data_IF_630382067645
#
_entry.id   IF_630382067645
#
_cell.length_a   1.000
_cell.length_b   1.000
_cell.length_c   1.000
_cell.angle_alpha   90.00
_cell.angle_beta   90.00
_cell.angle_gamma   90.00
#
_symmetry.space_group_name_H-M   'P 1'
#
loop_
_entity.id
_entity.type
_entity.pdbx_description
1 polymer ?
#
# COMPACT_ATOMS: atom_id res chain seq x y z
N UNK A 1 -18.89 -32.21 -29.57
CA UNK A 1 -17.93 -30.67 -29.12
C UNK A 1 -17.63 -30.17 -28.21
N UNK A 2 -17.76 -31.05 -26.83
CA UNK A 2 -17.05 -31.02 -25.78
C UNK A 2 -16.04 -31.32 -25.36
N UNK A 3 -15.87 -32.56 -26.13
CA UNK A 3 -14.61 -33.38 -26.23
C UNK A 3 -13.42 -32.28 -26.44
N UNK A 4 -13.33 -31.60 -27.70
CA UNK A 4 -12.59 -30.73 -28.70
C UNK A 4 -12.20 -29.57 -27.56
N UNK A 5 -13.00 -28.83 -27.03
CA UNK A 5 -13.04 -27.88 -25.60
C UNK A 5 -11.81 -28.21 -24.87
N UNK A 6 -12.05 -29.13 -24.23
CA UNK A 6 -11.46 -29.86 -23.12
C UNK A 6 -9.56 -30.24 -23.55
N UNK A 7 -9.71 -30.56 -24.81
CA UNK A 7 -8.20 -30.66 -25.36
C UNK A 7 -7.58 -29.35 -25.72
N UNK A 8 -8.26 -28.10 -26.19
CA UNK A 8 -7.90 -27.18 -26.09
C UNK A 8 -7.22 -26.49 -24.75
N UNK A 9 -8.01 -26.43 -23.96
CA UNK A 9 -7.91 -25.57 -22.57
C UNK A 9 -6.23 -26.45 -22.20
N UNK A 10 -6.17 -27.69 -21.94
CA UNK A 10 -5.04 -28.59 -21.83
C UNK A 10 -3.71 -28.25 -22.05
N UNK A 11 -3.48 -27.59 -23.69
CA UNK A 11 -2.75 -27.33 -24.34
C UNK A 11 -2.35 -25.96 -24.15
N UNK A 12 -3.27 -24.98 -23.44
CA UNK A 12 -2.94 -23.93 -22.88
C UNK A 12 -2.67 -23.64 -21.91
N UNK A 13 -2.75 -24.34 -20.84
CA UNK A 13 -2.34 -24.26 -19.81
C UNK A 13 -0.63 -25.26 -19.96
N UNK A 14 -0.43 -26.32 -20.44
CA UNK A 14 0.82 -26.66 -20.86
C UNK A 14 1.72 -25.46 -21.46
N UNK A 15 1.28 -24.61 -22.13
CA UNK A 15 2.13 -23.29 -22.82
C UNK A 15 2.26 -22.52 -21.58
N UNK A 16 1.05 -22.14 -21.01
CA UNK A 16 1.33 -21.26 -20.03
C UNK A 16 2.10 -21.73 -18.86
N UNK A 17 2.41 -22.98 -18.37
CA UNK A 17 3.31 -23.71 -17.35
C UNK A 17 4.24 -23.56 -18.01
N UNK A 18 4.63 -24.08 -19.07
CA UNK A 18 6.09 -23.69 -19.67
C UNK A 18 6.96 -22.26 -19.61
N UNK A 19 6.19 -21.46 -20.03
CA UNK A 19 6.39 -20.06 -19.95
C UNK A 19 6.90 -19.59 -18.64
N UNK A 20 5.98 -20.05 -18.09
CA UNK A 20 6.15 -19.29 -16.18
C UNK A 20 7.78 -20.04 -16.04
N UNK A 21 7.72 -21.56 -16.32
CA UNK A 21 9.00 -21.72 -15.59
C UNK A 21 10.46 -21.10 -16.28
N UNK A 22 10.42 -21.04 -17.72
CA UNK A 22 11.39 -20.08 -18.35
C UNK A 22 11.53 -18.86 -18.08
N UNK A 23 10.21 -18.31 -17.19
CA UNK A 23 10.47 -16.73 -16.80
C UNK A 23 11.10 -16.93 -15.54
N UNK A 24 10.34 -17.77 -14.31
CA UNK A 24 11.38 -18.33 -13.05
C UNK A 24 12.61 -17.85 -12.99
N UNK A 25 13.46 -19.06 -14.09
CA UNK A 25 15.09 -18.87 -13.69
C UNK A 25 15.74 -17.79 -14.42
N UNK A 26 14.77 -17.02 -15.23
CA UNK A 26 15.46 -15.50 -15.76
C UNK A 26 15.33 -14.71 -14.66
N UNK A 27 14.22 -14.62 -13.85
CA UNK A 27 13.99 -13.79 -12.38
C UNK A 27 14.76 -14.01 -11.29
N UNK A 28 15.25 -15.08 -11.57
CA UNK A 28 16.28 -15.82 -10.32
C UNK A 28 17.46 -15.28 -10.16
N UNK A 29 18.06 -15.45 -11.53
CA UNK A 29 19.33 -14.36 -11.93
C UNK A 29 19.36 -12.71 -11.99
N UNK A 30 18.30 -12.40 -11.82
CA UNK A 30 18.38 -10.78 -11.47
C UNK A 30 18.26 -10.15 -10.05
N UNK A 31 17.71 -10.87 -9.46
CA UNK A 31 17.25 -10.54 -7.66
C UNK A 31 18.73 -10.44 -7.46
N UNK A 32 19.94 -10.54 -8.13
CA UNK A 32 21.23 -11.15 -7.04
C UNK A 32 22.07 -9.61 -7.81
N UNK A 33 21.73 -8.85 -8.50
CA UNK A 33 22.25 -7.78 -8.92
C UNK A 33 21.62 -6.55 -8.03
N UNK A 34 22.85 -6.07 -7.47
CA UNK A 34 22.91 -4.87 -6.19
C UNK A 34 23.06 -3.64 -7.00
N UNK A 35 21.76 -3.29 -7.22
CA UNK A 35 21.82 -1.92 -8.10
C UNK A 35 22.38 -1.11 -7.45
N UNK A 36 23.80 -0.51 -7.85
CA UNK A 36 24.66 0.55 -7.35
C UNK A 36 24.04 2.25 -7.36
N UNK A 37 22.96 1.99 -8.74
CA UNK A 37 22.60 3.31 -9.28
C UNK A 37 21.35 3.60 -8.81
N UNK A 38 21.28 4.68 -8.10
CA UNK A 38 19.92 5.47 -7.79
C UNK A 38 19.28 5.84 -9.28
N UNK A 39 18.58 4.62 -9.70
CA UNK A 39 17.36 5.00 -10.42
C UNK A 39 16.18 5.29 -9.50
N UNK A 40 15.80 6.53 -10.01
CA UNK A 40 14.03 6.74 -9.49
C UNK A 40 13.44 5.53 -10.07
N UNK A 41 12.84 5.02 -9.10
CA UNK A 41 11.90 3.80 -9.58
C UNK A 41 11.26 4.40 -10.31
N UNK A 42 10.79 3.86 -11.80
CA UNK A 42 9.49 4.17 -12.14
C UNK A 42 8.30 4.06 -11.69
N UNK A 43 7.55 5.35 -11.82
CA UNK A 43 6.10 5.12 -11.56
C UNK A 43 5.99 3.39 -11.19
N UNK A 44 4.73 3.04 -10.51
CA UNK A 44 4.13 1.92 -10.60
C UNK A 44 3.65 1.04 -12.03
N UNK A 45 3.24 2.33 -12.48
CA UNK A 45 2.23 2.31 -13.48
C UNK A 45 3.28 2.01 -15.39
N UNK A 46 4.40 2.16 -14.91
CA UNK A 46 5.38 2.64 -15.40
C UNK A 46 6.04 0.91 -15.53
N UNK A 47 5.59 0.02 -16.59
CA UNK A 47 6.07 -1.48 -16.94
C UNK A 47 7.38 -0.84 -17.85
N UNK A 48 8.41 -1.59 -17.37
CA UNK A 48 9.55 -1.20 -18.38
C UNK A 48 9.43 -1.92 -19.59
N UNK A 49 9.17 -0.83 -21.00
CA UNK A 49 9.41 -2.30 -21.95
C UNK A 49 10.24 -3.04 -21.85
N UNK A 50 10.39 -4.98 -22.07
CA UNK A 50 10.85 -5.68 -21.83
C UNK A 50 11.70 -5.76 -23.56
N UNK A 51 12.61 -5.69 -23.80
CA UNK A 51 13.15 -5.77 -24.72
C UNK A 51 13.74 -7.09 -24.88
N UNK A 52 12.46 -7.67 -25.14
CA UNK A 52 12.62 -9.49 -25.25
C UNK A 52 12.44 -9.23 -26.71
N UNK A 53 13.72 -10.68 -27.31
CA UNK A 53 13.36 -10.74 -28.75
C UNK A 53 11.94 -11.41 -28.87
N UNK A 54 10.92 -10.79 -29.37
CA UNK A 54 10.10 -11.52 -29.91
C UNK A 54 10.18 -12.24 -30.78
N UNK A 55 9.42 -13.46 -30.64
CA UNK A 55 9.36 -14.81 -31.92
C UNK A 55 8.50 -14.98 -33.01
N UNK A 56 8.85 -14.49 -34.06
CA UNK A 56 8.21 -14.71 -35.09
C UNK A 56 6.90 -14.39 -35.62
N UNK A 57 6.50 -13.50 -36.18
CA UNK A 57 4.89 -13.14 -36.63
C UNK A 57 3.97 -12.83 -35.42
N UNK A 58 3.97 -12.42 -34.55
CA UNK A 58 2.79 -12.02 -33.96
C UNK A 58 3.22 -10.56 -33.13
N UNK A 59 2.22 -9.65 -33.92
CA UNK A 59 2.62 -8.29 -33.60
C UNK A 59 1.91 -7.74 -31.62
N UNK A 60 2.86 -7.13 -31.50
CA UNK A 60 3.08 -7.31 -29.64
C UNK A 60 1.64 -6.60 -29.35
N UNK A 61 0.82 -6.11 -29.79
CA UNK A 61 -0.49 -5.41 -29.49
C UNK A 61 -1.43 -6.14 -29.50
N UNK A 62 -1.70 -7.41 -30.23
CA UNK A 62 -2.62 -8.64 -30.45
C UNK A 62 -1.74 -9.46 -28.89
N UNK A 63 -0.70 -9.62 -29.06
CA UNK A 63 -0.06 -10.87 -27.92
C UNK A 63 -0.67 -10.51 -26.33
N UNK A 64 -0.49 -8.51 -26.24
CA UNK A 64 -0.54 -8.17 -25.03
C UNK A 64 -1.94 -8.26 -24.58
N UNK A 65 -3.24 -7.98 -25.27
CA UNK A 65 -4.81 -8.20 -25.51
C UNK A 65 -5.19 -9.50 -25.35
N UNK A 66 -4.88 -10.24 -25.90
CA UNK A 66 -4.94 -11.26 -25.65
C UNK A 66 -4.50 -12.24 -24.26
N UNK A 67 -3.24 -12.02 -23.90
CA UNK A 67 -2.66 -12.15 -22.93
C UNK A 67 -3.36 -12.00 -21.64
N UNK A 68 -3.87 -10.06 -21.82
CA UNK A 68 -4.79 -9.74 -20.80
C UNK A 68 -5.87 -9.91 -20.75
N UNK A 69 -6.85 -10.66 -21.72
CA UNK A 69 -8.03 -10.74 -21.39
C UNK A 69 -8.06 -12.56 -20.83
N UNK A 70 -7.57 -13.58 -21.35
CA UNK A 70 -6.90 -14.90 -20.82
C UNK A 70 -7.05 -14.46 -19.19
N UNK A 71 -6.10 -13.74 -18.90
CA UNK A 71 -5.83 -13.43 -17.46
C UNK A 71 -6.66 -12.88 -16.72
N UNK A 72 -7.82 -11.84 -16.98
CA UNK A 72 -8.83 -11.46 -16.36
C UNK A 72 -10.07 -12.71 -16.59
N UNK A 73 -9.88 -13.10 -17.75
CA UNK A 73 -11.21 -14.14 -17.46
C UNK A 73 -11.04 -15.37 -16.42
N UNK A 74 -9.48 -15.70 -16.30
CA UNK A 74 -8.95 -16.64 -15.30
C UNK A 74 -8.98 -16.48 -13.67
N UNK A 75 -9.05 -15.37 -13.65
CA UNK A 75 -9.21 -14.46 -11.75
C UNK A 75 -10.88 -14.08 -11.13
N UNK A 76 -11.32 -14.03 -12.36
CA UNK A 76 -12.87 -13.68 -12.68
C UNK A 76 -13.79 -14.70 -11.59
N UNK A 77 -14.60 -13.90 -10.87
CA UNK A 77 -15.11 -15.15 -10.04
C UNK A 77 -16.24 -15.80 -10.14
N UNK A 78 -16.37 -16.20 -11.95
CA UNK A 78 -17.71 -17.19 -12.80
C UNK A 78 -16.47 -18.03 -13.43
N UNK A 79 -14.85 -18.25 -13.32
CA UNK A 79 -13.76 -18.52 -14.14
C UNK A 79 -13.94 -20.12 -13.68
N UNK A 80 -14.02 -21.04 -14.52
CA UNK A 80 -13.74 -22.34 -14.36
C UNK A 80 -12.59 -22.75 -13.62
N UNK A 81 -11.32 -22.27 -13.61
CA UNK A 81 -9.94 -22.33 -13.08
C UNK A 81 -10.20 -22.07 -11.45
N UNK A 82 -11.12 -21.14 -10.96
CA UNK A 82 -11.32 -20.66 -10.09
C UNK A 82 -12.41 -22.05 -9.26
N UNK A 83 -13.31 -22.11 -10.10
CA UNK A 83 -14.39 -23.44 -9.51
C UNK A 83 -13.43 -24.38 -9.39
N UNK A 84 -12.83 -24.68 -10.19
CA UNK A 84 -11.59 -25.95 -9.88
C UNK A 84 -11.15 -26.32 -8.81
N UNK A 85 -10.25 -25.14 -8.44
CA UNK A 85 -9.59 -24.27 -7.18
C UNK A 85 -10.51 -24.67 -5.96
N UNK A 86 -11.59 -24.04 -5.87
CA UNK A 86 -12.10 -24.32 -4.58
C UNK A 86 -12.71 -25.36 -4.57
N UNK A 87 -13.49 -26.17 -5.49
CA UNK A 87 -13.39 -27.47 -5.09
C UNK A 87 -12.55 -28.29 -4.66
N UNK A 88 -11.43 -27.81 -4.94
CA UNK A 88 -9.90 -29.08 -4.53
C UNK A 88 -10.10 -28.26 -3.20
N UNK A 89 -9.84 -27.79 -3.01
CA UNK A 89 -9.96 -27.02 -1.10
C UNK A 89 -11.69 -27.04 -0.46
N UNK A 90 -12.55 -27.69 -1.27
CA UNK A 90 -13.64 -28.42 -0.24
C UNK A 90 -14.56 -26.14 0.05
N UNK A 91 -14.16 -25.59 -0.80
CA UNK A 91 -14.84 -24.24 -0.27
C UNK A 91 -15.99 -23.84 -1.25
N UNK A 92 -17.13 -23.63 -0.84
CA UNK A 92 -18.16 -22.93 -1.68
C UNK A 92 -18.00 -21.53 -1.57
N UNK A 93 -18.73 -20.57 -2.58
CA UNK A 93 -18.50 -19.31 -2.79
C UNK A 93 -19.78 -19.18 -1.37
N UNK A 94 -21.10 -19.51 -1.22
CA UNK A 94 -22.20 -19.81 0.08
C UNK A 94 -21.21 -19.65 1.48
N UNK A 95 -20.20 -20.57 1.45
CA UNK A 95 -19.24 -20.72 2.87
C UNK A 95 -18.62 -19.44 2.94
N UNK A 96 -17.93 -19.20 1.71
CA UNK A 96 -16.93 -17.82 1.87
C UNK A 96 -17.77 -16.75 2.25
N UNK A 97 -18.91 -16.61 1.69
CA UNK A 97 -20.02 -15.31 2.11
C UNK A 97 -20.50 -15.33 3.58
N UNK A 98 -20.50 -16.81 3.96
CA UNK A 98 -21.24 -16.96 5.53
C UNK A 98 -20.04 -16.41 6.35
N UNK A 99 -18.58 -16.63 6.16
CA UNK A 99 -17.69 -16.26 7.11
C UNK A 99 -17.43 -14.84 7.12
N UNK A 100 -18.08 -14.21 6.29
CA UNK A 100 -17.65 -12.56 6.29
C UNK A 100 -19.12 -11.84 6.08
N UNK A 101 -20.14 -12.87 6.87
CA UNK A 101 -21.16 -11.45 6.86
C UNK A 101 -20.52 -10.65 8.71
N UNK A 102 -21.23 -9.36 7.40
CA UNK A 102 -20.86 -8.27 8.84
C UNK A 102 -22.55 -7.96 9.58
N UNK A 103 -22.53 -7.80 10.53
CA UNK A 103 -23.55 -7.43 11.58
C UNK A 103 -23.75 -6.31 11.04
N UNK A 104 -24.82 -5.47 10.16
CA UNK A 104 -25.53 -4.61 9.60
C UNK A 104 -25.63 -3.75 10.50
N UNK A 105 -26.11 -3.96 11.73
CA UNK A 105 -26.14 -2.87 13.09
C UNK A 105 -25.15 -2.75 13.78
N UNK A 106 -23.42 -3.07 13.32
CA UNK A 106 -22.61 -2.59 13.60
C UNK A 106 -22.29 -1.29 13.25
N UNK A 107 -22.07 -0.68 14.53
CA UNK A 107 -21.96 0.88 14.64
C UNK A 107 -20.46 0.66 15.48
N UNK A 108 -19.49 1.79 15.06
CA UNK A 108 -18.35 2.28 15.29
C UNK A 108 -17.87 2.34 16.53
N UNK A 109 -16.83 1.62 17.41
CA UNK A 109 -16.26 2.11 18.68
C UNK A 109 -15.04 2.79 19.05
N UNK A 110 -14.67 3.57 19.99
CA UNK A 110 -13.45 4.39 19.70
C UNK A 110 -12.34 3.52 19.13
N UNK A 111 -12.46 1.98 19.90
CA UNK A 111 -11.17 0.85 20.07
C UNK A 111 -11.23 0.31 18.55
N UNK A 112 -12.26 0.54 17.73
CA UNK A 112 -12.56 0.10 16.54
C UNK A 112 -11.41 -0.37 15.44
N UNK A 113 -10.78 -1.16 14.75
CA UNK A 113 -9.87 -0.92 13.78
C UNK A 113 -10.21 -1.11 12.86
N UNK A 114 -10.52 -0.33 11.84
CA UNK A 114 -10.89 -0.86 10.46
C UNK A 114 -9.85 -0.97 9.31
N UNK A 115 -10.15 -1.70 8.34
CA UNK A 115 -8.84 -2.45 7.15
C UNK A 115 -8.25 -0.47 7.03
N UNK A 116 -7.07 -0.51 6.75
CA UNK A 116 -6.22 0.51 5.80
C UNK A 116 -6.44 0.31 4.13
N UNK A 117 -6.23 1.53 3.56
CA UNK A 117 -5.34 1.25 2.21
C UNK A 117 -4.01 1.65 1.66
N UNK A 118 -3.48 0.96 0.43
CA UNK A 118 -2.14 0.98 -0.04
C UNK A 118 -2.63 2.01 -0.67
N UNK A 119 -1.85 3.46 -0.81
CA UNK A 119 -1.75 3.99 -1.64
C UNK A 119 0.03 4.67 -2.30
N UNK A 120 -0.05 5.15 -3.60
CA UNK A 120 1.30 5.76 -4.02
C UNK A 120 1.27 7.01 -3.73
N UNK A 121 2.24 7.20 -3.09
CA UNK A 121 2.85 8.55 -2.83
C UNK A 121 3.02 9.89 -4.32
N UNK A 122 2.26 10.56 -4.96
CA UNK A 122 2.51 11.34 -6.63
C UNK A 122 3.16 12.34 -6.64
N UNK A 123 3.36 13.06 -4.89
CA UNK A 123 4.17 14.20 -4.74
C UNK A 123 3.80 15.37 -3.83
N UNK A 124 3.79 16.41 -3.86
CA UNK A 124 3.35 17.53 -2.71
C UNK A 124 2.98 18.83 -3.77
N UNK A 125 1.74 19.12 -3.38
CA UNK A 125 0.97 20.61 -3.78
C UNK A 125 0.51 21.21 -3.29
N UNK A 126 0.91 22.62 -2.92
CA UNK A 126 0.01 23.81 -2.15
C UNK A 126 -1.37 24.23 -2.49
N UNK A 127 -1.92 24.05 -1.24
CA UNK A 127 -3.45 24.61 -1.18
C UNK A 127 -3.43 25.81 -0.50
N UNK A 128 -4.40 26.26 -0.56
CA UNK A 128 -4.57 27.53 -0.18
C UNK A 128 -6.04 27.40 1.25
N UNK A 129 -5.80 27.77 2.33
CA UNK A 129 -7.28 28.41 3.26
C UNK A 129 -7.62 29.78 2.81
N UNK A 130 -9.39 29.33 2.96
CA UNK A 130 -10.24 30.84 3.07
C UNK A 130 -9.28 31.77 3.46
N UNK A 131 -8.50 31.79 4.47
CA UNK A 131 -7.73 32.78 5.37
C UNK A 131 -6.05 33.16 4.52
N UNK A 132 -6.37 32.75 3.34
CA UNK A 132 -5.30 33.00 2.83
C UNK A 132 -3.52 32.24 2.67
N UNK A 133 -3.91 31.36 3.73
CA UNK A 133 -2.73 31.11 4.35
C UNK A 133 -2.35 29.53 3.67
N UNK A 134 -0.72 29.71 2.90
CA UNK A 134 -0.66 28.26 2.39
C UNK A 134 -0.50 27.11 3.37
N UNK A 135 -1.07 25.86 2.69
CA UNK A 135 -0.99 24.37 3.20
C UNK A 135 -0.34 23.93 2.29
N UNK A 136 0.99 23.04 2.46
CA UNK A 136 1.29 22.30 1.81
C UNK A 136 1.01 20.87 1.82
N UNK A 137 0.75 20.30 0.82
CA UNK A 137 -0.58 18.81 1.14
C UNK A 137 0.62 17.73 0.23
N UNK A 138 0.23 16.39 0.98
CA UNK A 138 0.96 15.47 0.10
C UNK A 138 -0.24 14.56 -0.38
N UNK A 139 -0.11 14.59 -1.54
CA UNK A 139 -0.97 13.70 -2.75
C UNK A 139 -0.70 12.08 -2.66
N UNK A 140 -1.77 11.65 -2.58
CA UNK A 140 -1.53 10.38 -2.29
C UNK A 140 -2.79 9.59 -3.08
N UNK A 141 -2.38 8.67 -4.27
CA UNK A 141 -3.50 7.82 -5.30
C UNK A 141 -3.49 6.62 -4.80
N UNK A 142 -4.95 6.02 -4.68
CA UNK A 142 -5.53 4.90 -3.92
C UNK A 142 -5.59 4.29 -5.79
N UNK A 143 -4.75 3.09 -5.72
CA UNK A 143 -4.88 2.02 -7.28
C UNK A 143 -5.35 0.83 -6.93
N UNK A 144 -6.19 0.28 -7.38
CA UNK A 144 -6.99 -1.15 -7.20
C UNK A 144 -6.78 -1.51 -6.23
N UNK A 145 -7.02 -0.96 -4.89
CA UNK A 145 -7.14 -1.91 -3.80
C UNK A 145 -8.14 -3.26 -3.33
N UNK A 146 -7.92 -4.20 -3.37
CA UNK A 146 -8.70 -5.32 -2.58
C UNK A 146 -8.12 -6.08 -1.52
N UNK A 147 -9.49 -6.53 -0.88
CA UNK A 147 -9.25 -7.52 0.15
C UNK A 147 -8.70 -8.51 -0.39
N UNK A 148 -7.92 -9.73 0.41
CA UNK A 148 -7.30 -11.14 -0.52
C UNK A 148 -7.86 -11.80 0.43
N UNK A 149 -7.41 -11.63 1.89
CA UNK A 149 -8.04 -12.55 2.90
C UNK A 149 -8.16 -12.03 4.13
N UNK A 150 -8.86 -12.53 4.87
CA UNK A 150 -8.76 -12.32 6.13
C UNK A 150 -8.12 -13.48 7.45
N UNK A 151 -7.74 -13.09 8.40
CA UNK A 151 -6.84 -14.20 9.34
C UNK A 151 -7.75 -13.77 10.49
N UNK A 152 -8.68 -14.71 11.05
CA UNK A 152 -9.42 -14.34 12.34
C UNK A 152 -8.06 -14.53 13.69
N UNK A 153 -8.91 -13.89 14.90
CA UNK A 153 -7.78 -13.59 16.06
C UNK A 153 -7.35 -14.62 16.38
N UNK A 154 -7.69 -16.13 16.35
CA UNK A 154 -7.14 -17.59 16.84
C UNK A 154 -6.49 -17.58 16.16
N UNK A 155 -6.20 -17.95 14.52
CA UNK A 155 -5.66 -18.74 13.67
C UNK A 155 -4.12 -17.48 13.83
N UNK A 156 -4.73 -16.14 13.68
CA UNK A 156 -3.47 -15.39 13.71
C UNK A 156 -2.24 -15.12 14.82
N UNK A 157 -3.08 -15.61 16.30
CA UNK A 157 -2.18 -15.63 17.40
C UNK A 157 -1.34 -16.36 17.20
N UNK A 158 -1.72 -17.90 16.47
CA UNK A 158 -1.11 -19.33 16.66
C UNK A 158 -0.15 -19.05 15.69
N UNK A 159 -0.34 -18.09 14.68
CA UNK A 159 0.75 -17.65 13.71
C UNK A 159 2.16 -16.91 13.94
N UNK A 160 1.49 -15.80 14.54
CA UNK A 160 2.44 -15.14 14.97
C UNK A 160 3.43 -15.12 16.55
N UNK A 161 3.25 -16.44 17.17
CA UNK A 161 3.26 -16.99 19.10
C UNK A 161 2.58 -15.47 19.47
N UNK A 162 2.79 -15.93 21.21
CA UNK A 162 2.19 -14.53 21.93
C UNK A 162 3.14 -13.26 21.67
N UNK A 163 2.64 -12.51 21.27
CA UNK A 163 3.17 -10.80 21.47
C UNK A 163 2.16 -10.22 22.30
N UNK A 164 2.64 -9.67 23.21
CA UNK A 164 1.96 -9.22 24.09
C UNK A 164 1.33 -7.42 23.70
N UNK A 165 2.02 -6.99 22.88
CA UNK A 165 1.51 -6.39 21.98
C UNK A 165 0.79 -6.07 21.43
N UNK A 166 -0.10 -6.78 20.90
CA UNK A 166 -1.17 -7.48 20.49
C UNK A 166 -2.31 -7.47 21.04
N UNK A 167 -3.44 -7.07 20.91
CA UNK A 167 -4.89 -7.11 21.50
C UNK A 167 -5.22 -8.59 21.41
N UNK A 168 -5.74 -9.35 22.21
CA UNK A 168 -6.59 -10.98 22.15
C UNK A 168 -7.27 -10.84 20.88
N UNK A 169 -8.17 -9.75 20.75
CA UNK A 169 -9.39 -9.46 19.82
C UNK A 169 -8.92 -8.93 18.57
N UNK A 170 -7.57 -9.02 17.75
CA UNK A 170 -7.12 -8.36 16.09
C UNK A 170 -6.94 -9.22 15.51
N UNK A 171 -7.82 -9.61 14.55
CA UNK A 171 -7.13 -10.00 13.15
C UNK A 171 -6.15 -9.50 12.38
N UNK A 172 -6.12 -10.01 11.23
CA UNK A 172 -5.33 -9.50 10.09
C UNK A 172 -6.24 -9.83 8.88
N UNK A 173 -6.12 -8.80 8.15
CA UNK A 173 -6.56 -8.27 6.93
C UNK A 173 -5.73 -7.85 5.97
N UNK A 174 -5.76 -8.76 4.76
CA UNK A 174 -4.37 -8.87 3.89
C UNK A 174 -5.03 -7.58 2.90
N UNK A 175 -4.04 -6.65 1.93
CA UNK A 175 -4.77 -6.09 1.19
C UNK A 175 -4.08 -5.66 0.00
N UNK A 176 -4.11 -5.97 -1.35
CA UNK A 176 -3.79 -6.02 -2.28
C UNK A 176 -3.56 -4.65 -3.34
N UNK A 177 -2.80 -3.78 -3.86
CA UNK A 177 -2.56 -3.24 -5.20
C UNK A 177 -1.83 -3.15 -5.69
N UNK A 178 -2.56 -2.44 -7.14
CA UNK A 178 -2.21 -2.54 -8.28
C UNK A 178 -2.16 -4.09 -9.03
N UNK A 179 -3.08 -4.33 -9.90
CA UNK A 179 -3.36 -5.80 -10.56
C UNK A 179 -1.90 -5.64 -11.45
N UNK A 180 -1.51 -6.93 -11.67
CA UNK A 180 -0.77 -7.35 -12.82
C UNK A 180 -0.57 -8.47 -13.37
N UNK A 181 0.54 -8.70 -14.69
CA UNK A 181 0.07 -10.18 -14.98
C UNK A 181 0.32 -11.39 -14.24
N UNK A 182 -0.41 -12.07 -14.00
CA UNK A 182 -0.32 -13.40 -13.67
C UNK A 182 1.41 -14.37 -13.87
N UNK A 183 1.40 -14.01 -15.08
CA UNK A 183 2.76 -14.37 -15.46
C UNK A 183 4.25 -13.89 -14.83
N UNK A 184 3.90 -12.90 -14.29
CA UNK A 184 5.14 -12.17 -13.35
C UNK A 184 5.40 -12.71 -12.47
N UNK A 185 4.39 -14.07 -11.51
CA UNK A 185 4.22 -14.41 -10.18
C UNK A 185 4.50 -15.72 -10.14
N UNK A 186 4.86 -16.61 -9.23
CA UNK A 186 4.86 -17.34 -8.48
C UNK A 186 3.57 -18.40 -9.08
N UNK A 187 3.12 -19.79 -9.04
CA UNK A 187 2.06 -20.30 -9.20
C UNK A 187 1.40 -20.41 -7.52
N UNK A 188 2.27 -20.08 -6.54
CA UNK A 188 1.98 -20.12 -4.94
C UNK A 188 1.29 -18.90 -4.83
N UNK A 189 2.23 -17.56 -5.43
CA UNK A 189 1.26 -17.03 -5.27
C UNK A 189 0.05 -16.12 -5.72
N UNK A 190 -0.20 -16.78 -7.34
CA UNK A 190 -1.35 -16.69 -7.34
C UNK A 190 -2.46 -17.07 -7.39
N UNK A 191 -2.17 -18.35 -6.58
CA UNK A 191 -3.31 -19.55 -5.89
C UNK A 191 -3.97 -18.22 -4.64
N UNK A 192 -3.52 -17.53 -4.00
CA UNK A 192 -3.65 -16.94 -3.23
C UNK A 192 -5.07 -15.71 -3.33
N UNK A 193 -5.09 -15.02 -5.15
CA UNK A 193 -5.97 -14.32 -5.63
C UNK A 193 -7.36 -15.67 -6.05
N UNK A 194 -7.12 -16.74 -6.25
CA UNK A 194 -8.22 -17.55 -6.96
C UNK A 194 -9.01 -18.04 -5.97
N UNK A 195 -8.70 -17.51 -4.93
CA UNK A 195 -9.63 -17.90 -3.30
C UNK A 195 -10.31 -16.12 -3.70
N UNK A 196 -9.89 -14.91 -3.26
CA UNK A 196 -10.57 -13.81 -3.54
C UNK A 196 -11.07 -13.39 -4.89
N UNK A 197 -11.09 -14.29 -5.89
CA UNK A 197 -11.53 -14.09 -7.78
C UNK A 197 -11.13 -12.78 -7.82
N UNK A 198 -9.60 -12.59 -7.50
CA UNK A 198 -9.59 -11.13 -8.02
C UNK A 198 -8.02 -11.53 -8.70
N UNK A 199 -7.61 -10.36 -9.77
CA UNK A 199 -6.39 -10.28 -10.22
C UNK A 199 -4.98 -10.65 -9.54
N UNK A 200 -3.77 -10.66 -9.47
CA UNK A 200 -2.83 -10.89 -8.99
C UNK A 200 -2.28 -9.30 -8.67
N UNK A 201 -2.08 -8.92 -7.47
CA UNK A 201 -1.89 -7.70 -6.80
C UNK A 201 -0.19 -7.55 -6.79
N UNK A 202 0.86 -6.73 -7.10
CA UNK A 202 2.11 -6.03 -6.91
C UNK A 202 2.57 -5.83 -6.10
N UNK A 203 1.46 -5.86 -5.19
CA UNK A 203 1.86 -4.86 -3.48
C UNK A 203 0.81 -5.64 -2.73
N UNK A 204 1.40 -6.26 -1.86
CA UNK A 204 0.43 -6.81 -0.41
C UNK A 204 1.04 -5.94 0.72
N UNK A 205 0.24 -5.98 1.48
CA UNK A 205 0.25 -5.52 2.84
C UNK A 205 -1.02 -5.94 3.91
N UNK A 206 -0.50 -5.91 5.21
CA UNK A 206 -1.37 -6.79 6.11
C UNK A 206 -1.32 -5.62 7.01
N UNK A 207 -2.70 -5.59 7.37
CA UNK A 207 -3.55 -4.42 8.77
C UNK A 207 -4.18 -5.10 9.30
N UNK A 208 -4.24 -4.61 10.77
CA UNK A 208 -4.95 -5.09 11.90
C UNK A 208 -5.91 -4.68 11.82
N UNK A 209 -6.90 -5.50 12.26
CA UNK A 209 -8.46 -5.26 11.96
C UNK A 209 -9.00 -6.05 13.48
N UNK A 210 -10.18 -5.16 13.68
CA UNK A 210 -11.19 -5.77 14.71
C UNK A 210 -12.10 -6.74 14.41
N UNK A 211 -12.55 -7.88 14.93
CA UNK A 211 -12.95 -9.02 14.67
C UNK A 211 -14.67 -8.46 13.55
N UNK A 212 -15.65 -7.62 14.04
CA UNK A 212 -16.06 -6.94 13.95
C UNK A 212 -16.24 -5.81 12.46
N UNK A 213 -14.96 -5.80 12.07
CA UNK A 213 -14.73 -4.93 10.68
C UNK A 213 -14.12 -5.83 9.75
N UNK A 214 -14.64 -6.89 9.58
CA UNK A 214 -13.88 -8.35 8.84
C UNK A 214 -14.62 -7.29 7.72
N UNK A 215 -14.09 -7.78 5.96
CA UNK A 215 -14.67 -8.19 4.90
C UNK A 215 -13.91 -8.98 4.23
N UNK A 216 -15.23 -8.91 3.15
CA UNK A 216 -15.16 -9.99 2.48
C UNK A 216 -13.70 -10.23 1.35
N UNK A 217 -13.24 -11.29 1.09
CA UNK A 217 -12.41 -11.68 -0.19
C UNK A 217 -12.96 -10.80 -1.52
N UNK A 218 -12.04 -10.54 -2.03
CA UNK A 218 -12.48 -9.63 -3.19
C UNK A 218 -12.96 -8.17 -2.99
N UNK A 219 -13.53 -7.76 -2.04
CA UNK A 219 -13.98 -6.07 -1.90
C UNK A 219 -12.84 -5.29 -1.97
N UNK A 220 -13.60 -4.64 -2.97
CA UNK A 220 -12.41 -3.14 -3.78
C UNK A 220 -12.76 -2.23 -2.74
N UNK A 221 -11.47 -1.32 -2.29
CA UNK A 221 -11.64 -0.29 -1.24
C UNK A 221 -10.90 0.97 -2.10
N UNK A 222 -11.90 2.01 -2.12
CA UNK A 222 -11.53 3.12 -2.84
C UNK A 222 -10.93 4.07 -2.06
N UNK A 223 -10.28 5.66 -2.46
CA UNK A 223 -10.49 6.71 -1.77
C UNK A 223 -11.29 7.46 -0.36
N UNK A 224 -12.49 7.21 -1.01
CA UNK A 224 -14.02 7.21 -0.28
C UNK A 224 -13.81 6.15 1.33
N UNK A 225 -13.08 5.21 1.17
CA UNK A 225 -13.02 4.68 2.86
C UNK A 225 -12.69 5.83 3.97
N UNK A 226 -11.98 6.60 3.61
CA UNK A 226 -11.33 8.08 4.40
C UNK A 226 -12.77 9.08 4.11
N UNK A 227 -12.79 10.16 5.07
CA UNK A 227 -13.52 11.29 4.62
C UNK A 227 -12.68 12.50 4.87
N UNK A 228 -13.02 13.31 4.26
CA UNK A 228 -12.63 14.81 4.17
C UNK A 228 -12.94 15.37 5.86
N UNK A 229 -11.68 16.34 6.53
CA UNK A 229 -11.31 16.47 7.88
C UNK A 229 -11.09 15.49 8.90
N UNK A 230 -10.83 14.04 8.35
CA UNK A 230 -10.67 12.83 9.25
C UNK A 230 -9.03 12.46 9.52
N UNK A 231 -8.58 12.29 10.16
CA UNK A 231 -7.36 12.12 10.55
C UNK A 231 -6.49 10.96 10.47
N UNK A 232 -5.40 10.62 9.72
CA UNK A 232 -4.92 9.55 9.47
C UNK A 232 -3.75 9.26 9.31
N UNK A 233 -2.93 8.15 10.04
CA UNK A 233 -2.00 7.76 10.16
C UNK A 233 -1.40 7.35 8.76
N UNK A 234 -0.26 7.67 8.09
CA UNK A 234 0.59 7.42 7.04
C UNK A 234 2.33 7.12 7.06
N UNK A 235 2.17 5.49 6.56
CA UNK A 235 3.35 4.68 6.78
C UNK A 235 4.05 4.27 5.53
N UNK A 236 5.56 5.09 5.47
CA UNK A 236 6.37 3.95 4.93
C UNK A 236 7.74 4.04 4.98
N UNK A 237 8.34 3.36 3.77
CA UNK A 237 10.00 3.52 3.92
C UNK A 237 10.11 5.06 3.41
N UNK A 238 11.17 5.34 4.61
CA UNK A 238 12.10 6.68 4.51
C UNK A 238 13.04 6.82 2.99
N UNK A 239 13.52 7.62 2.50
CA UNK A 239 14.61 7.95 1.37
C UNK A 239 15.89 7.08 1.93
N UNK A 240 15.77 6.44 1.60
CA UNK A 240 17.29 5.60 1.55
C UNK A 240 18.54 6.31 1.14
N UNK A 241 19.65 6.77 2.14
CA UNK A 241 20.54 7.64 1.87
C UNK A 241 21.88 6.88 1.63
N UNK A 242 22.13 5.25 1.73
CA UNK A 242 23.00 4.17 1.83
C UNK A 242 23.83 4.73 3.11
N UNK A 243 25.15 4.34 2.79
CA UNK A 243 26.03 4.69 4.31
C UNK A 243 26.41 5.90 4.46
N UNK A 244 26.12 6.47 5.75
CA UNK A 244 26.00 7.92 5.60
C UNK A 244 27.30 7.91 6.76
N UNK A 245 28.12 8.86 7.18
CA UNK A 245 29.12 9.44 8.55
C UNK A 245 27.84 10.16 9.43
N UNK A 246 28.62 9.84 10.80
CA UNK A 246 27.50 10.29 12.15
C UNK A 246 27.14 11.78 12.52
N UNK A 247 27.76 13.18 11.14
CA UNK A 247 27.31 14.02 11.57
C UNK A 247 25.92 14.03 10.48
N UNK A 248 25.83 13.48 9.24
CA UNK A 248 24.55 13.78 8.49
C UNK A 248 23.31 12.31 9.45
N UNK A 249 23.91 11.42 9.74
CA UNK A 249 23.09 10.61 10.70
C UNK A 249 22.26 10.62 11.45
N UNK A 250 23.26 11.11 12.32
CA UNK A 250 23.04 11.68 14.17
C UNK A 250 22.93 13.41 14.29
N UNK A 251 23.19 14.11 13.32
CA UNK A 251 23.54 14.99 14.29
C UNK A 251 24.95 16.02 14.67
N UNK A 252 25.90 14.81 14.30
CA UNK A 252 26.82 15.43 15.36
C UNK A 252 27.63 16.95 14.09
N UNK A 253 27.99 17.70 15.54
CA UNK A 253 28.82 18.83 15.07
C UNK A 253 30.04 18.66 14.32
N UNK A 254 30.61 17.82 15.08
CA UNK A 254 32.10 17.20 14.26
C UNK A 254 33.12 17.65 15.03
N UNK A 255 34.34 18.17 14.64
CA UNK A 255 35.62 18.90 15.29
C UNK A 255 35.58 20.36 14.88
N UNK A 256 36.62 21.05 14.66
CA UNK A 256 37.15 22.46 14.32
C UNK A 256 37.91 22.03 13.11
N UNK A 257 37.69 22.70 12.06
CA UNK A 257 38.22 22.55 10.78
C UNK A 257 39.46 23.18 10.40
N UNK A 258 39.52 24.35 11.89
CA UNK A 258 40.70 24.93 11.80
C UNK A 258 41.34 24.33 12.95
N UNK A 259 43.03 24.96 13.17
CA UNK A 259 43.98 24.86 14.18
C UNK A 259 44.30 23.16 14.42
N UNK A 260 45.15 22.76 13.36
CA UNK A 260 45.74 21.53 13.22
C UNK A 260 44.53 20.36 13.09
N UNK A 261 43.11 21.02 13.02
CA UNK A 261 41.98 19.62 12.61
C UNK A 261 42.14 18.77 11.63
N UNK A 262 42.79 18.40 10.99
CA UNK A 262 43.23 17.53 10.24
C UNK A 262 42.21 16.85 9.26
N UNK A 263 42.82 15.37 8.88
CA UNK A 263 41.13 14.69 8.60
C UNK A 263 39.95 14.35 9.41
N UNK A 264 39.67 14.52 10.49
CA UNK A 264 38.86 14.68 11.46
C UNK A 264 37.45 14.77 11.67
N UNK A 265 37.62 16.41 10.25
CA UNK A 265 36.37 17.41 10.89
C UNK A 265 34.88 16.91 11.29
N UNK A 266 34.83 15.54 10.36
CA UNK A 266 33.45 14.56 10.52
C UNK A 266 33.33 13.10 11.09
N UNK A 267 34.56 12.58 11.88
CA UNK A 267 34.27 12.03 12.79
C UNK A 267 33.88 12.20 13.79
N UNK A 268 33.19 10.81 14.50
CA UNK A 268 32.39 10.77 15.36
C UNK A 268 33.01 11.26 17.24
N UNK A 269 34.77 11.38 17.00
CA UNK A 269 35.22 11.13 18.06
C UNK A 269 35.47 10.21 18.62
N UNK A 270 35.82 9.89 20.06
CA UNK A 270 35.99 8.96 21.04
C UNK A 270 34.73 7.61 20.63
N UNK A 271 34.71 6.67 20.70
CA UNK A 271 33.73 5.59 21.02
C UNK A 271 33.48 4.73 22.34
N UNK A 272 34.92 4.52 22.96
CA UNK A 272 34.51 4.22 24.52
C UNK A 272 35.01 5.08 25.42
N UNK A 273 34.63 4.33 26.95
CA UNK A 273 34.79 4.90 28.07
C UNK A 273 36.39 5.13 28.85
N UNK A 274 37.38 4.19 28.02
CA UNK A 274 38.79 4.45 28.57
C UNK A 274 39.22 3.13 28.82
N UNK A 275 39.92 2.97 30.13
CA UNK A 275 40.84 1.90 31.31
C UNK A 275 39.05 1.64 31.96
N UNK A 276 38.70 2.52 32.76
CA UNK A 276 37.40 2.08 33.24
C UNK A 276 36.46 1.27 33.01
N UNK A 277 36.00 1.65 31.16
CA UNK A 277 34.73 1.05 30.90
C UNK A 277 35.14 0.40 29.53
N UNK A 278 35.55 -0.91 29.56
CA UNK A 278 35.86 -1.74 28.38
C UNK A 278 34.73 -1.80 27.28
N UNK A 279 35.20 -1.69 25.93
CA UNK A 279 33.96 -1.81 24.95
C UNK A 279 33.08 -0.68 24.52
N UNK A 280 32.50 -0.76 23.81
CA UNK A 280 31.25 0.31 23.21
C UNK A 280 30.12 0.10 24.36
N UNK A 281 29.56 1.40 24.41
CA UNK A 281 28.33 0.88 24.74
C UNK A 281 26.63 0.78 24.06
N UNK A 282 26.02 -0.30 24.11
CA UNK A 282 24.80 -0.57 23.21
C UNK A 282 24.35 0.64 22.72
N UNK A 283 23.80 0.87 21.67
CA UNK A 283 23.05 1.79 21.29
C UNK A 283 23.75 3.03 20.83
N UNK A 284 25.03 3.13 21.00
CA UNK A 284 26.19 4.30 20.84
C UNK A 284 26.05 4.54 19.10
N UNK A 285 25.50 5.90 18.94
CA UNK A 285 25.33 6.36 17.66
C UNK A 285 26.82 6.22 16.61
N UNK A 286 26.85 5.64 15.65
CA UNK A 286 27.64 5.26 14.86
C UNK A 286 27.46 5.77 13.09
N UNK A 287 28.18 5.41 12.38
CA UNK A 287 27.95 5.63 11.33
C UNK A 287 27.57 4.38 10.54
N UNK A 288 26.88 4.38 9.63
CA UNK A 288 25.97 3.09 8.92
C UNK A 288 25.12 3.61 7.89
N UNK A 289 24.27 3.02 7.38
CA UNK A 289 22.91 2.91 6.89
C UNK A 289 22.27 3.65 7.48
N UNK A 290 21.26 4.83 6.41
CA UNK A 290 20.54 5.46 6.79
C UNK A 290 19.15 5.52 5.93
N UNK A 291 17.91 5.65 6.26
CA UNK A 291 16.60 5.58 5.56
C UNK A 291 16.87 4.32 4.98
N UNK A 292 15.66 3.66 4.43
CA UNK A 292 14.92 2.79 4.08
C UNK A 292 14.04 1.81 5.46
N UNK A 293 13.78 3.06 6.24
CA UNK A 293 13.27 2.38 7.44
C UNK A 293 11.89 2.96 7.58
N UNK A 294 11.21 2.15 8.07
CA UNK A 294 9.89 2.57 8.52
C UNK A 294 9.30 3.62 9.18
N UNK A 295 8.96 4.54 8.68
CA UNK A 295 8.06 5.63 9.57
C UNK A 295 6.76 5.74 9.33
N UNK A 296 6.26 6.16 10.15
CA UNK A 296 4.76 6.71 10.60
C UNK A 296 4.35 7.99 11.01
N UNK A 297 3.93 8.98 10.17
CA UNK A 297 3.37 10.11 10.29
C UNK A 297 2.01 10.07 10.82
N UNK A 298 1.67 10.34 11.89
CA UNK A 298 0.90 10.45 12.80
C UNK A 298 -0.42 11.36 12.64
N UNK A 299 -1.69 11.75 12.75
CA UNK A 299 -2.61 12.59 12.99
C UNK A 299 -2.30 13.53 11.64
N UNK A 300 -2.55 13.12 10.74
CA UNK A 300 -2.37 13.70 9.42
C UNK A 300 -3.97 14.41 8.81
N UNK A 301 -4.20 15.37 8.50
CA UNK A 301 -5.81 15.71 7.98
C UNK A 301 -5.62 15.27 6.77
N UNK A 302 -7.10 14.91 6.29
CA UNK A 302 -7.25 14.79 4.87
C UNK A 302 -8.26 16.22 4.61
N UNK A 303 -7.45 16.97 3.60
CA UNK A 303 -7.94 18.12 3.46
C UNK A 303 -9.38 18.00 1.74
N UNK A 304 -8.91 17.07 0.86
CA UNK A 304 -9.23 17.88 -0.16
C UNK A 304 -9.36 16.07 -0.56
N UNK A 305 -10.49 15.11 -1.19
CA UNK A 305 -10.42 14.05 -1.81
C UNK A 305 -11.49 13.86 -3.06
N UNK A 306 -10.50 13.30 -4.35
CA UNK A 306 -10.88 13.24 -5.68
C UNK A 306 -11.67 11.85 -5.66
N UNK A 307 -12.63 11.42 -5.62
CA UNK A 307 -13.48 10.44 -5.95
C UNK A 307 -13.31 9.68 -7.31
N UNK A 308 -12.74 10.58 -8.32
CA UNK A 308 -13.13 10.33 -9.84
C UNK A 308 -11.66 9.41 -9.89
N UNK A 309 -10.45 10.24 -9.61
CA UNK A 309 -8.98 9.63 -9.61
C UNK A 309 -8.70 8.51 -8.74
N UNK A 310 -9.56 8.83 -7.56
CA UNK A 310 -8.91 7.98 -5.88
C UNK A 310 -7.87 8.70 -5.50
N UNK A 311 -8.45 10.18 -5.52
CA UNK A 311 -7.02 10.68 -5.31
C UNK A 311 -7.29 11.44 -3.65
N UNK A 312 -6.51 11.11 -2.68
CA UNK A 312 -6.64 11.79 -1.26
C UNK A 312 -5.19 12.98 -1.04
N UNK A 313 -5.96 13.98 -0.48
CA UNK A 313 -4.88 15.27 -0.26
C UNK A 313 -4.72 15.20 1.25
N UNK A 314 -3.48 14.95 1.74
CA UNK A 314 -3.13 14.87 2.97
C UNK A 314 -2.74 16.19 3.30
N UNK A 315 -3.07 16.92 4.55
CA UNK A 315 -2.02 18.41 5.00
C UNK A 315 -0.63 17.41 5.71
N UNK A 316 0.30 18.28 5.19
CA UNK A 316 1.65 17.80 5.85
C UNK A 316 2.95 17.01 4.96
N UNK A 317 3.66 16.52 5.59
CA UNK A 317 5.02 15.70 4.92
C UNK A 317 4.47 13.57 5.12
N UNK A 318 4.79 13.41 3.98
CA UNK A 318 4.71 11.98 4.03
C UNK A 318 5.57 11.59 4.03
N UNK A 319 6.43 10.41 4.70
CA UNK A 319 7.73 9.77 4.05
C UNK A 319 8.01 8.87 3.20
N UNK A 320 9.27 8.95 2.84
CA UNK A 320 9.20 8.29 1.13
C UNK A 320 9.34 9.26 -0.02
N UNK A 321 10.12 8.67 -0.64
CA UNK A 321 10.19 9.57 -1.81
C UNK A 321 9.31 9.06 -2.86
N UNK A 322 8.59 10.22 -3.93
CA UNK A 322 7.23 9.86 -4.93
C UNK A 322 7.48 8.60 -5.56
N UNK A 323 6.63 8.19 -5.85
CA UNK A 323 6.17 6.91 -6.51
C UNK A 323 6.48 5.79 -5.48
N UNK A 324 6.32 6.13 -4.12
CA UNK A 324 6.94 4.82 -2.85
C UNK A 324 5.20 3.81 -2.65
N UNK A 325 5.53 3.22 -2.77
CA UNK A 325 4.06 2.41 -1.60
C UNK A 325 4.06 3.36 -0.10
N UNK A 326 2.81 3.21 0.00
CA UNK A 326 2.55 4.09 1.47
C UNK A 326 1.14 3.41 2.12
N UNK A 327 1.23 3.03 3.31
CA UNK A 327 0.07 2.71 3.69
C UNK A 327 -0.50 3.52 4.66
N UNK A 328 -1.83 3.82 4.72
CA UNK A 328 -2.70 5.05 5.26
C UNK A 328 -3.87 4.12 6.21
N UNK A 329 -4.12 4.47 7.50
CA UNK A 329 -4.88 3.78 8.38
C UNK A 329 -5.55 4.87 8.56
N UNK A 330 -6.82 4.95 10.05
CA UNK A 330 -7.24 5.93 10.75
C UNK A 330 -6.19 5.70 11.35
N UNK A 331 -6.35 7.19 12.16
CA UNK A 331 -5.12 7.67 13.44
C UNK A 331 -5.37 6.92 14.62
N UNK A 332 -4.19 6.32 15.48
CA UNK A 332 -4.24 5.71 16.29
C UNK A 332 -4.37 7.08 17.62
N UNK A 333 -3.70 8.11 17.59
CA UNK A 333 -4.13 9.49 18.47
C UNK A 333 -5.57 9.70 18.94
N UNK A 334 -5.62 9.54 20.25
CA UNK A 334 -6.93 9.34 20.71
C UNK A 334 -7.36 10.86 20.75
N UNK A 335 -6.67 11.87 21.09
CA UNK A 335 -7.53 13.50 20.46
C UNK A 335 -7.74 13.99 19.39
N UNK A 336 -7.34 12.95 18.42
CA UNK A 336 -7.73 13.19 17.08
C UNK A 336 -9.09 12.58 16.88
N UNK A 337 -8.97 11.27 17.10
CA UNK A 337 -10.08 10.06 17.00
C UNK A 337 -10.99 10.99 17.83
N UNK A 338 -11.44 11.45 19.31
CA UNK A 338 -12.26 12.03 19.51
C UNK A 338 -13.58 12.59 18.52
N UNK A 339 -13.07 13.19 17.78
CA UNK A 339 -13.45 13.75 16.54
C UNK A 339 -15.02 12.74 16.33
N UNK A 340 -14.07 11.49 15.49
CA UNK A 340 -15.05 10.61 15.12
C UNK A 340 -16.22 10.02 15.96
N UNK A 341 -16.24 10.04 17.06
CA UNK A 341 -17.21 9.10 18.31
C UNK A 341 -18.42 10.73 17.77
N UNK A 342 -18.02 11.68 17.32
CA UNK A 342 -19.27 12.84 16.84
C UNK A 342 -19.94 12.53 15.58
N UNK A 343 -19.04 11.93 14.55
CA UNK A 343 -19.57 11.53 13.25
C UNK A 343 -18.93 10.25 12.75
N UNK A 344 -19.39 8.68 13.09
CA UNK A 344 -18.79 7.81 13.04
C UNK A 344 -18.41 7.59 11.50
N UNK A 345 -16.68 6.81 11.03
CA UNK A 345 -16.93 6.80 9.68
C UNK A 345 -17.90 5.26 9.45
N UNK A 346 -17.92 4.91 7.72
CA UNK A 346 -18.61 3.85 7.78
C UNK A 346 -17.87 2.43 8.00
N UNK A 347 -18.35 2.23 8.66
CA UNK A 347 -17.76 0.46 9.10
C UNK A 347 -18.78 -0.51 8.55
N UNK A 348 -17.79 -1.48 7.84
CA UNK A 348 -16.61 -1.80 7.78
C UNK A 348 -15.60 -1.00 6.73
N UNK A 349 -16.43 -0.64 5.28
CA UNK A 349 -15.98 0.50 4.68
C UNK A 349 -17.09 1.11 3.87
N UNK A 350 -17.41 2.01 3.19
CA UNK A 350 -18.01 2.53 2.38
C UNK A 350 -18.32 1.51 1.11
N UNK A 351 -19.55 1.03 0.36
CA UNK A 351 -19.41 0.10 -0.30
C UNK A 351 -19.89 0.78 -1.57
N UNK A 352 -19.74 -0.21 -2.30
CA UNK A 352 -18.98 0.43 -4.01
C UNK A 352 -20.89 1.39 -4.45
N UNK A 353 -21.76 0.91 -4.06
CA UNK A 353 -23.47 1.46 -4.80
C UNK A 353 -23.60 2.93 -3.44
N UNK A 354 -22.90 3.07 -2.76
CA UNK A 354 -23.03 4.25 -1.94
C UNK A 354 -21.83 5.27 -2.15
N UNK A 355 -20.92 4.54 -3.11
CA UNK A 355 -19.62 5.44 -3.13
C UNK A 355 -19.81 6.09 -4.54
N UNK A 356 -20.87 5.51 -5.49
CA UNK A 356 -21.36 6.16 -6.78
C UNK A 356 -21.78 7.38 -6.62
N UNK A 357 -22.89 7.47 -5.55
CA UNK A 357 -23.62 8.79 -4.85
C UNK A 357 -22.76 10.03 -4.62
N UNK A 358 -21.53 9.84 -4.75
CA UNK A 358 -20.79 10.64 -3.50
C UNK A 358 -20.38 11.66 -4.90
N UNK A 359 -20.30 12.90 -4.53
CA UNK A 359 -19.33 14.01 -5.50
C UNK A 359 -18.17 13.38 -5.73
N UNK A 360 -17.83 14.17 -7.45
CA UNK A 360 -16.41 13.27 -7.86
C UNK A 360 -15.24 14.10 -6.50
N UNK A 361 -15.56 15.21 -5.85
CA UNK A 361 -14.61 16.37 -5.60
C UNK A 361 -15.07 16.60 -3.83
N UNK A 362 -14.55 16.22 -2.92
CA UNK A 362 -15.11 16.79 -1.62
C UNK A 362 -14.01 17.50 -1.11
N UNK A 363 -14.40 19.19 -0.94
CA UNK A 363 -13.10 19.52 0.26
C UNK A 363 -13.49 19.79 1.19
N UNK A 364 -12.52 19.91 1.56
CA UNK A 364 -12.71 20.67 3.51
C UNK A 364 -13.49 21.96 3.54
N UNK A 365 -13.95 22.15 4.51
CA UNK A 365 -14.42 23.96 4.62
C UNK A 365 -13.39 24.82 5.26
N UNK A 366 -12.14 24.77 5.59
CA UNK A 366 -11.27 25.32 5.75
C UNK A 366 -10.61 25.83 4.20
N UNK A 367 -10.48 25.11 3.27
CA UNK A 367 -10.14 24.97 1.64
C UNK A 367 -11.12 26.50 1.48
N UNK A 368 -9.89 27.17 0.28
CA UNK A 368 -10.80 27.75 -0.75
C UNK A 368 -10.95 27.22 -2.15
N UNK A 369 -12.20 27.27 -2.33
CA UNK A 369 -12.44 26.74 -3.88
C UNK A 369 -12.15 27.63 -5.06
N UNK A 370 -11.11 27.29 -5.89
CA UNK A 370 -10.84 28.34 -6.49
C UNK A 370 -12.53 28.35 -7.56
N UNK A 371 -13.38 27.63 -8.05
CA UNK A 371 -14.26 28.22 -8.16
C UNK A 371 -15.22 28.96 -7.92
N UNK A 372 -15.09 29.41 -6.66
CA UNK A 372 -15.43 30.65 -6.09
C UNK A 372 -15.60 31.83 -6.52
N UNK A 373 -15.74 33.09 -7.07
CA UNK A 373 -15.00 33.97 -7.42
C UNK A 373 -14.26 34.36 -6.17
N UNK A 374 -12.82 34.86 -6.55
CA UNK A 374 -12.04 35.54 -5.91
C UNK A 374 -12.30 36.61 -4.71
N UNK A 375 -13.02 37.98 -6.03
CA UNK A 375 -13.04 38.81 -5.87
C UNK A 375 -14.68 39.00 -6.08
N UNK A 376 -15.49 39.42 -4.59
CA UNK A 376 -17.12 39.85 -4.63
C UNK A 376 -16.62 41.27 -4.98
N UNK A 377 -17.49 41.63 -5.98
CA UNK A 377 -17.58 43.59 -6.09
C UNK A 377 -18.79 43.51 -5.85
N UNK A 378 -18.91 44.31 -4.43
CA UNK A 378 -20.27 44.99 -4.04
C UNK A 378 -20.74 46.15 -4.72
N UNK A 379 -21.80 45.44 -6.09
CA UNK A 379 -22.46 46.83 -6.79
C UNK A 379 -22.90 47.17 -5.67
N UNK A 380 -22.19 48.59 -6.08
CA UNK A 380 -22.78 49.95 -4.75
C UNK A 380 -24.24 50.84 -5.73
#
# INVERSE_FOLDING_TARGET
MASLICKFSGCLQSILLREASCCSRILINHEHKRYRKRSRKPAPWFEPRKTGKLTYGVTDENVADLKQQVWEDSFKPDSPIRAEFLERKGLTDNMIASQYQVDKNFKWKFNTKRTGVIAIKLGMIPQWTKEGEKVMCTVLQVLDNHVIRYTPPEDFQKSQGFHPWFSKNVGSMVVGTLSCSPLLFSKRYNNLFLEAGVAPKRKLTRFLVSPECKLAPGTKLRACHFRVDDYVDVSAKTIGHAFQGVVKRWGFKGQSATHRGGKSWRRAGATGGGRSQAGTRRGKKMAGHMGMDWNTQKGLKILRMDNKYDVIYVKGVVPGPDHCYVRVMDTVLNHRRKGLMKNPPSCPTLLEDSAQKLPSEVLSSDLFDFRDDSISISAE
#
